data_IF_270686374986
#
_entry.id   IF_270686374986
#
_cell.length_a   1.000
_cell.length_b   1.000
_cell.length_c   1.000
_cell.angle_alpha   90.00
_cell.angle_beta   90.00
_cell.angle_gamma   90.00
#
_symmetry.space_group_name_H-M   'P 1'
#
loop_
_entity.id
_entity.type
_entity.pdbx_description
1 polymer ?
#
# COMPACT_ATOMS: atom_id res chain seq x y z
N UNK A 1 -13.06 69.42 15.88
CA UNK A 1 -13.81 67.88 15.83
C UNK A 1 -13.07 66.70 16.12
N UNK A 2 -13.38 66.58 17.44
CA UNK A 2 -12.13 65.41 18.13
C UNK A 2 -11.85 64.08 17.55
N UNK A 3 -10.01 63.69 17.93
CA UNK A 3 -9.28 62.45 17.25
C UNK A 3 -9.91 61.21 18.20
N UNK A 4 -11.38 61.16 18.60
CA UNK A 4 -11.84 59.76 19.12
C UNK A 4 -12.62 58.89 18.25
N UNK A 5 -12.57 59.04 16.57
CA UNK A 5 -13.33 58.41 15.97
C UNK A 5 -12.65 57.25 14.82
N UNK A 6 -11.32 57.46 15.13
CA UNK A 6 -10.79 56.57 14.31
C UNK A 6 -10.66 55.15 14.31
N UNK A 7 -10.97 54.69 15.51
CA UNK A 7 -10.58 52.87 15.89
C UNK A 7 -12.13 52.16 16.02
N UNK A 8 -13.04 52.67 15.63
CA UNK A 8 -13.91 52.03 14.89
C UNK A 8 -14.22 51.49 13.94
N UNK A 9 -13.44 51.29 13.06
CA UNK A 9 -13.03 50.76 11.83
C UNK A 9 -12.33 49.42 11.41
N UNK A 10 -11.60 49.41 12.72
CA UNK A 10 -11.06 47.78 12.62
C UNK A 10 -11.41 46.82 13.78
N UNK A 11 -12.81 46.95 13.73
CA UNK A 11 -13.36 45.78 14.49
C UNK A 11 -13.61 44.57 13.63
N UNK A 12 -13.39 44.37 12.76
CA UNK A 12 -13.58 43.42 12.11
C UNK A 12 -12.48 42.85 10.98
N UNK A 13 -11.18 42.44 11.38
CA UNK A 13 -10.17 42.04 10.93
C UNK A 13 -10.87 40.36 11.34
N UNK A 14 -11.76 39.70 10.23
CA UNK A 14 -12.93 38.87 9.82
C UNK A 14 -11.64 37.62 10.56
N UNK A 15 -11.53 37.13 11.51
CA UNK A 15 -11.08 35.26 11.48
C UNK A 15 -11.75 34.37 10.34
N UNK A 16 -11.15 34.62 9.80
CA UNK A 16 -11.72 33.89 8.69
C UNK A 16 -10.25 32.37 8.62
N UNK A 17 -10.59 31.83 9.76
CA UNK A 17 -10.64 30.49 9.84
C UNK A 17 -10.53 29.36 8.65
N UNK A 18 -10.69 29.53 7.35
CA UNK A 18 -9.83 29.20 6.59
C UNK A 18 -9.91 27.78 7.07
N UNK A 19 -10.53 26.73 7.77
CA UNK A 19 -10.61 25.50 7.91
C UNK A 19 -10.83 24.91 6.34
N UNK A 20 -9.51 25.30 5.47
CA UNK A 20 -10.10 24.54 4.44
C UNK A 20 -10.01 22.57 5.07
N UNK A 21 -10.94 21.60 4.69
CA UNK A 21 -10.75 20.59 5.03
C UNK A 21 -10.17 19.92 4.52
N UNK A 22 -8.44 19.35 5.27
CA UNK A 22 -7.86 18.58 4.08
C UNK A 22 -8.24 17.20 3.56
N UNK A 23 -9.00 17.23 2.66
CA UNK A 23 -9.28 16.00 2.66
C UNK A 23 -8.06 15.31 2.41
N UNK A 24 -7.61 14.58 3.13
CA UNK A 24 -6.56 13.72 2.87
C UNK A 24 -6.99 12.58 1.65
N UNK A 25 -6.12 13.33 0.59
CA UNK A 25 -6.43 12.64 -0.58
C UNK A 25 -5.68 10.90 -0.55
N UNK A 26 -4.50 10.82 0.20
CA UNK A 26 -3.69 9.74 -0.29
C UNK A 26 -4.39 8.40 -0.19
N UNK A 27 -5.46 8.67 0.33
CA UNK A 27 -6.28 6.97 0.31
C UNK A 27 -6.75 6.60 -1.04
N UNK A 28 -7.03 8.05 -2.05
CA UNK A 28 -7.78 7.37 -3.08
C UNK A 28 -6.54 7.70 -4.42
N UNK A 29 -5.47 7.60 -4.44
CA UNK A 29 -4.84 7.28 -5.50
C UNK A 29 -4.38 6.00 -5.77
N UNK A 30 -4.46 5.44 -7.00
CA UNK A 30 -4.69 3.78 -6.94
C UNK A 30 -4.08 3.63 -8.45
N UNK A 31 -2.64 2.65 -8.77
CA UNK A 31 -2.38 2.76 -10.53
C UNK A 31 -3.79 2.01 -10.90
N UNK A 32 -4.07 2.71 -12.36
CA UNK A 32 -4.68 2.27 -13.24
C UNK A 32 -4.60 0.79 -13.79
N UNK A 33 -5.54 0.29 -14.05
CA UNK A 33 -5.01 -1.10 -14.74
C UNK A 33 -4.44 -2.46 -13.51
N UNK A 34 -4.67 -1.59 -12.05
CA UNK A 34 -4.12 -2.51 -10.89
C UNK A 34 -4.78 -2.50 -9.97
N UNK A 35 -5.30 -4.15 -9.59
CA UNK A 35 -5.56 -4.48 -8.06
C UNK A 35 -5.21 -5.90 -7.38
N UNK A 36 -5.02 -5.68 -6.10
CA UNK A 36 -4.06 -7.13 -5.58
C UNK A 36 -5.45 -7.68 -4.85
N UNK A 37 -5.56 -9.11 -5.32
CA UNK A 37 -7.12 -9.84 -4.81
C UNK A 37 -6.49 -11.05 -3.81
N UNK A 38 -7.26 -11.71 -3.16
CA UNK A 38 -6.70 -12.71 -2.60
C UNK A 38 -8.09 -13.85 -3.26
N UNK A 39 -7.39 -15.35 -3.20
CA UNK A 39 -8.48 -16.15 -3.89
C UNK A 39 -8.80 -17.47 -2.78
N UNK A 40 -9.71 -17.92 -2.68
CA UNK A 40 -10.29 -18.97 -1.88
C UNK A 40 -8.87 -20.16 -2.72
N UNK A 41 -9.25 -21.17 -2.11
CA UNK A 41 -7.85 -22.21 -2.46
C UNK A 41 -8.54 -23.14 -3.54
N UNK A 42 -7.26 -23.66 -4.02
CA UNK A 42 -7.80 -24.24 -5.44
C UNK A 42 -8.03 -23.48 -6.41
N UNK A 43 -8.72 -21.96 -6.65
CA UNK A 43 -9.29 -20.95 -8.10
C UNK A 43 -8.09 -20.97 -8.75
N UNK A 44 -6.90 -20.78 -8.55
CA UNK A 44 -6.18 -20.28 -9.67
C UNK A 44 -5.17 -21.41 -9.71
N UNK A 45 -4.81 -22.01 -10.70
CA UNK A 45 -4.05 -23.07 -10.94
C UNK A 45 -1.96 -22.01 -11.85
N UNK A 46 -1.71 -21.85 -10.92
CA UNK A 46 0.08 -21.42 -11.14
C UNK A 46 0.96 -22.83 -11.99
N UNK A 47 1.13 -22.73 -12.91
CA UNK A 47 1.67 -23.58 -13.80
C UNK A 47 3.32 -23.72 -12.95
N UNK A 48 4.08 -25.05 -12.95
CA UNK A 48 5.35 -25.08 -12.02
C UNK A 48 6.06 -24.59 -12.48
N UNK A 49 6.69 -23.60 -11.35
CA UNK A 49 8.03 -22.62 -11.80
C UNK A 49 7.44 -21.39 -12.18
N UNK A 50 6.04 -21.08 -12.48
CA UNK A 50 5.93 -19.92 -12.79
C UNK A 50 5.32 -18.58 -11.57
N UNK A 51 5.42 -17.78 -11.41
CA UNK A 51 4.86 -16.33 -10.74
C UNK A 51 3.92 -15.67 -11.55
N UNK A 52 3.91 -16.08 -12.47
CA UNK A 52 2.58 -14.88 -13.68
C UNK A 52 1.40 -15.80 -14.18
N UNK A 53 0.10 -15.57 -14.76
CA UNK A 53 -0.64 -16.60 -15.56
C UNK A 53 -1.66 -15.44 -16.06
N UNK A 54 -1.58 -16.05 -16.91
CA UNK A 54 -2.67 -15.54 -18.01
C UNK A 54 -3.57 -16.03 -17.69
N UNK A 55 -5.33 -15.45 -17.53
CA UNK A 55 -6.22 -16.19 -17.44
C UNK A 55 -6.72 -16.86 -18.63
N UNK A 56 -7.30 -17.84 -18.26
CA UNK A 56 -8.06 -18.90 -19.42
C UNK A 56 -8.81 -19.87 -18.79
N UNK A 57 -9.47 -20.49 -19.45
CA UNK A 57 -10.23 -22.20 -18.57
C UNK A 57 -9.17 -22.57 -18.32
N UNK A 58 -7.96 -23.53 -18.37
CA UNK A 58 -7.08 -23.99 -18.06
C UNK A 58 -6.63 -23.84 -16.45
N UNK A 59 -6.93 -22.09 -16.21
CA UNK A 59 -5.67 -21.67 -14.81
C UNK A 59 -6.37 -21.30 -14.76
N UNK A 60 -7.72 -21.04 -14.15
CA UNK A 60 -9.07 -20.23 -13.84
C UNK A 60 -10.10 -21.10 -13.70
N UNK A 61 -10.27 -21.88 -12.55
CA UNK A 61 -11.43 -23.18 -12.37
C UNK A 61 -12.85 -22.57 -12.09
N UNK A 62 -12.67 -21.39 -11.57
CA UNK A 62 -14.28 -20.90 -11.91
C UNK A 62 -14.84 -19.63 -12.64
N UNK A 63 -15.78 -19.99 -13.27
CA UNK A 63 -16.41 -19.43 -14.57
C UNK A 63 -16.89 -18.39 -14.32
N UNK A 64 -17.31 -17.68 -12.99
CA UNK A 64 -17.67 -16.10 -12.70
C UNK A 64 -16.42 -15.43 -12.98
N UNK A 65 -15.89 -15.76 -12.52
CA UNK A 65 -14.11 -14.81 -12.23
C UNK A 65 -13.70 -14.80 -14.16
N UNK A 66 -13.24 -16.30 -14.29
CA UNK A 66 -13.22 -15.92 -15.88
C UNK A 66 -13.51 -14.91 -16.13
N UNK A 67 -14.91 -15.06 -16.48
CA UNK A 67 -15.95 -14.10 -17.60
C UNK A 67 -15.62 -12.67 -16.60
N UNK A 68 -15.78 -12.58 -15.26
CA UNK A 68 -15.40 -10.97 -14.80
C UNK A 68 -13.75 -10.68 -15.50
N UNK A 69 -12.86 -11.45 -15.13
CA UNK A 69 -11.63 -11.33 -15.75
C UNK A 69 -11.07 -10.66 -17.19
N UNK A 70 -12.21 -11.17 -17.66
CA UNK A 70 -11.92 -11.26 -19.60
C UNK A 70 -12.74 -9.97 -19.82
N UNK A 71 -13.91 -9.90 -19.07
CA UNK A 71 -14.88 -8.50 -19.09
C UNK A 71 -13.84 -7.12 -19.08
N UNK A 72 -13.34 -7.28 -17.86
CA UNK A 72 -12.29 -5.96 -17.33
C UNK A 72 -11.11 -5.90 -18.22
N UNK A 73 -10.81 -6.62 -19.29
CA UNK A 73 -9.53 -6.91 -19.73
C UNK A 73 -8.51 -7.61 -19.03
N UNK A 74 -8.44 -8.15 -18.54
CA UNK A 74 -7.08 -9.36 -17.80
C UNK A 74 -6.33 -9.82 -18.59
N UNK A 75 -4.99 -8.87 -18.06
CA UNK A 75 -3.69 -9.87 -19.04
C UNK A 75 -2.58 -10.54 -18.28
N UNK A 76 -2.55 -10.40 -17.14
CA UNK A 76 -1.99 -10.87 -16.20
C UNK A 76 -2.03 -11.34 -14.88
N UNK A 77 -2.16 -12.70 -13.65
CA UNK A 77 -2.13 -12.43 -12.24
C UNK A 77 -0.97 -12.99 -11.97
N UNK A 78 -0.15 -11.98 -11.35
CA UNK A 78 1.20 -11.87 -10.80
C UNK A 78 1.02 -12.71 -9.64
N UNK A 79 1.74 -13.17 -8.79
CA UNK A 79 1.72 -13.60 -7.52
C UNK A 79 2.51 -12.02 -7.00
N UNK A 80 1.81 -11.93 -5.81
CA UNK A 80 2.27 -10.62 -5.05
C UNK A 80 3.46 -10.82 -4.47
N UNK A 81 3.77 -12.10 -4.01
CA UNK A 81 5.30 -12.89 -3.65
C UNK A 81 5.70 -14.05 -4.21
N UNK A 82 6.31 -13.53 -5.34
CA UNK A 82 6.98 -14.76 -6.55
C UNK A 82 7.27 -16.88 -6.02
N UNK A 83 7.58 -16.20 -4.80
CA UNK A 83 8.28 -17.36 -3.76
C UNK A 83 7.09 -18.24 -2.92
N UNK A 84 6.41 -17.36 -2.86
CA UNK A 84 5.23 -17.99 -1.97
C UNK A 84 4.69 -19.34 -2.63
N UNK A 85 5.13 -20.53 -1.72
CA UNK A 85 3.79 -21.80 -2.05
C UNK A 85 2.66 -22.05 -0.73
N UNK A 86 1.99 -22.92 -1.39
CA UNK A 86 0.57 -23.34 -0.59
C UNK A 86 1.49 -23.76 0.53
N UNK A 87 0.92 -22.96 1.84
CA UNK A 87 1.11 -24.07 2.94
C UNK A 87 2.70 -23.46 3.56
N UNK A 88 3.02 -22.56 3.04
CA UNK A 88 4.23 -21.72 3.84
C UNK A 88 3.98 -20.39 4.92
N UNK A 89 2.96 -21.44 5.63
CA UNK A 89 2.45 -20.57 6.63
C UNK A 89 3.44 -20.71 8.19
N UNK A 90 4.70 -21.41 8.20
CA UNK A 90 5.26 -21.70 9.18
C UNK A 90 7.03 -21.18 8.95
N UNK A 91 7.58 -20.17 9.75
CA UNK A 91 9.09 -20.17 9.33
C UNK A 91 9.65 -20.08 10.75
N UNK A 92 10.42 -20.74 10.73
CA UNK A 92 11.27 -21.01 12.35
C UNK A 92 12.26 -19.84 12.53
N UNK A 93 12.31 -19.23 13.58
CA UNK A 93 13.33 -18.10 13.57
C UNK A 93 14.72 -18.83 13.84
N UNK A 94 15.79 -18.21 13.10
CA UNK A 94 17.09 -18.12 13.65
C UNK A 94 17.74 -18.06 14.87
N UNK A 95 17.44 -17.16 15.17
CA UNK A 95 18.03 -16.66 16.92
C UNK A 95 17.23 -17.13 17.49
N UNK A 96 16.07 -17.93 17.68
CA UNK A 96 15.00 -18.44 18.93
C UNK A 96 14.87 -19.79 18.72
N UNK A 97 14.68 -20.32 17.33
CA UNK A 97 14.67 -21.27 17.23
C UNK A 97 12.84 -21.72 17.35
N UNK A 98 12.05 -20.52 17.47
CA UNK A 98 10.64 -20.94 17.14
C UNK A 98 10.28 -20.75 15.89
N UNK A 99 8.41 -21.71 15.56
CA UNK A 99 7.94 -21.32 15.06
C UNK A 99 6.73 -20.43 14.69
N UNK A 100 6.95 -19.18 14.01
CA UNK A 100 5.76 -18.68 13.66
C UNK A 100 5.03 -18.36 12.69
N UNK A 101 3.61 -18.18 13.05
CA UNK A 101 2.58 -18.33 12.20
C UNK A 101 2.81 -17.07 11.29
N UNK A 102 3.29 -16.99 9.97
CA UNK A 102 3.48 -16.45 9.13
C UNK A 102 1.55 -16.55 7.59
N UNK A 103 1.12 -15.32 7.79
CA UNK A 103 0.04 -15.25 6.59
C UNK A 103 0.67 -16.39 5.25
N UNK A 104 -0.58 -16.51 4.92
CA UNK A 104 0.21 -17.43 3.97
C UNK A 104 -0.39 -16.52 2.73
N UNK A 105 0.74 -15.91 1.72
CA UNK A 105 0.71 -15.41 0.68
C UNK A 105 0.71 -15.85 -0.74
N UNK A 106 0.20 -17.02 -0.79
CA UNK A 106 0.60 -17.73 -1.88
C UNK A 106 -0.51 -17.99 -3.03
N UNK A 107 -1.84 -17.37 -2.34
CA UNK A 107 -2.93 -16.52 -2.96
C UNK A 107 -3.43 -16.00 -3.47
N UNK A 108 -2.36 -14.06 -3.31
CA UNK A 108 -2.55 -13.29 -3.18
C UNK A 108 -2.04 -12.82 -4.51
N UNK A 109 -2.25 -12.38 -5.46
CA UNK A 109 -2.11 -11.41 -6.69
C UNK A 109 -2.42 -10.07 -6.95
N UNK A 110 -1.40 -9.92 -8.09
CA UNK A 110 -1.57 -8.54 -8.59
C UNK A 110 -1.86 -8.91 -9.78
N UNK A 111 -3.24 -8.38 -10.18
CA UNK A 111 -4.17 -8.13 -11.09
C UNK A 111 -3.77 -7.54 -12.18
N UNK A 112 -3.25 -7.54 -13.47
CA UNK A 112 -3.21 -6.10 -14.66
C UNK A 112 -4.24 -6.16 -15.88
N UNK A 113 -4.81 -5.34 -15.60
CA UNK A 113 -6.40 -5.33 -16.56
C UNK A 113 -6.03 -4.40 -17.46
N UNK A 114 -7.24 -3.67 -17.94
CA UNK A 114 -7.36 -2.78 -19.07
C UNK A 114 -7.20 -1.40 -18.15
N UNK A 115 -6.46 -0.26 -18.17
CA UNK A 115 -6.20 1.19 -17.61
C UNK A 115 -7.60 1.75 -18.06
N UNK A 116 -8.05 1.52 -18.97
CA UNK A 116 -9.75 2.28 -19.06
C UNK A 116 -10.77 1.71 -17.98
N UNK A 117 -10.33 0.74 -17.61
CA UNK A 117 -11.25 0.71 -16.70
C UNK A 117 -11.66 1.44 -15.52
N UNK A 118 -12.37 1.32 -14.59
CA UNK A 118 -12.79 1.91 -13.26
C UNK A 118 -12.51 0.81 -12.29
N UNK A 119 -11.20 1.29 -12.07
CA UNK A 119 -10.50 0.19 -10.77
C UNK A 119 -11.42 -0.30 -9.62
N UNK A 120 -11.91 0.86 -8.78
CA UNK A 120 -13.09 0.17 -7.76
C UNK A 120 -14.39 0.00 -8.27
N UNK A 121 -15.04 0.09 -9.42
CA UNK A 121 -15.57 -0.77 -10.04
C UNK A 121 -15.54 -2.30 -9.87
N UNK A 122 -14.11 -2.11 -10.75
CA UNK A 122 -13.42 -3.69 -10.95
C UNK A 122 -13.72 -4.67 -9.45
N UNK A 123 -13.05 -4.01 -8.65
CA UNK A 123 -12.48 -4.28 -7.50
C UNK A 123 -14.18 -4.54 -6.96
N UNK A 124 -14.65 -3.51 -6.66
CA UNK A 124 -16.38 -3.80 -6.51
C UNK A 124 -17.18 -5.48 -6.99
N UNK A 125 -17.00 -5.44 -8.25
CA UNK A 125 -16.89 -6.39 -8.70
C UNK A 125 -16.36 -8.00 -8.70
N UNK A 126 -15.11 -8.01 -8.23
CA UNK A 126 -14.95 -8.66 -7.62
C UNK A 126 -14.68 -9.59 -6.52
N UNK A 127 -15.00 -7.99 -5.41
CA UNK A 127 -15.16 -8.75 -3.59
C UNK A 127 -16.77 -9.38 -4.31
N UNK A 128 -17.48 -9.41 -5.11
CA UNK A 128 -18.94 -9.88 -5.18
C UNK A 128 -18.90 -11.64 -5.21
N UNK A 129 -17.59 -11.93 -5.91
CA UNK A 129 -17.46 -13.13 -5.75
C UNK A 129 -17.08 -14.20 -4.85
N UNK A 130 -18.01 -15.12 -4.99
CA UNK A 130 -17.32 -16.40 -3.85
C UNK A 130 -15.76 -16.78 -3.94
N UNK A 131 -15.04 -16.87 -4.91
CA UNK A 131 -13.79 -17.54 -5.15
C UNK A 131 -13.03 -16.03 -4.68
N UNK A 132 -13.70 -15.29 -4.46
CA UNK A 132 -12.83 -14.25 -4.04
C UNK A 132 -12.67 -13.84 -2.56
N UNK A 133 -11.60 -14.23 -1.25
CA UNK A 133 -11.18 -13.88 -0.37
C UNK A 133 -11.88 -11.96 -0.02
N UNK A 134 -10.47 -11.42 -0.90
CA UNK A 134 -10.81 -9.80 -1.48
C UNK A 134 -10.07 -9.07 -2.28
N UNK A 135 -10.52 -8.04 -2.52
CA UNK A 135 -9.75 -7.40 -3.42
C UNK A 135 -9.99 -5.59 -3.50
N UNK A 136 -8.66 -5.36 -3.92
CA UNK A 136 -8.48 -4.20 -3.15
C UNK A 136 -7.98 -3.03 -4.10
N UNK A 137 -7.70 -2.08 -4.62
CA UNK A 137 -7.18 -1.09 -5.49
C UNK A 137 -5.46 -1.08 -5.33
N UNK A 138 -4.53 -1.16 -6.35
CA UNK A 138 -3.50 -1.06 -5.90
C UNK A 138 -2.90 0.16 -5.77
N UNK A 139 -2.86 0.59 -4.75
CA UNK A 139 -2.38 1.81 -4.00
C UNK A 139 -1.15 2.22 -4.80
N UNK A 140 -0.91 3.98 -4.15
CA UNK A 140 -0.44 4.73 -4.55
C UNK A 140 0.11 5.57 -3.15
N UNK A 141 0.96 4.64 -2.57
CA UNK A 141 1.83 5.34 -1.30
C UNK A 141 2.16 6.39 -1.64
N UNK A 142 2.17 7.61 -0.77
CA UNK A 142 3.20 8.86 -0.99
C UNK A 142 3.68 9.34 0.19
N UNK A 143 4.62 9.57 0.47
CA UNK A 143 5.02 9.86 2.09
C UNK A 143 4.20 11.59 2.48
N UNK A 144 3.21 11.19 3.57
CA UNK A 144 3.10 12.36 4.05
C UNK A 144 3.78 13.33 4.78
N UNK A 145 5.23 12.64 5.63
CA UNK A 145 5.56 13.44 6.24
C UNK A 145 7.18 12.57 6.10
N UNK A 146 8.36 13.77 5.51
CA UNK A 146 9.27 14.18 5.39
C UNK A 146 9.61 14.66 7.17
N UNK A 147 11.09 14.45 7.60
CA UNK A 147 11.88 14.79 8.67
C UNK A 147 12.06 16.55 8.63
N UNK A 148 11.87 17.04 9.44
CA UNK A 148 12.43 18.61 9.45
C UNK A 148 13.87 18.59 9.33
N UNK A 149 14.72 17.94 8.98
CA UNK A 149 15.87 17.53 9.15
C UNK A 149 16.72 18.21 7.97
N UNK A 150 17.31 19.53 7.76
CA UNK A 150 17.72 20.41 6.79
C UNK A 150 19.29 19.49 6.17
N UNK A 151 19.54 18.17 6.89
CA UNK A 151 20.38 17.07 5.78
C UNK A 151 20.00 16.28 5.10
N UNK A 152 18.70 16.01 5.27
CA UNK A 152 17.49 14.97 4.94
C UNK A 152 17.95 14.41 3.68
N UNK A 153 17.94 15.64 2.64
CA UNK A 153 18.28 15.20 1.44
C UNK A 153 19.51 14.49 1.17
N UNK A 154 20.26 14.36 2.12
CA UNK A 154 21.83 13.79 2.09
C UNK A 154 21.72 12.44 2.44
N UNK A 155 21.03 11.71 3.03
CA UNK A 155 20.61 10.52 4.32
C UNK A 155 20.03 9.81 2.50
N UNK A 156 21.01 9.29 2.10
CA UNK A 156 20.74 8.62 1.04
C UNK A 156 20.24 7.12 1.15
N UNK A 157 20.65 6.94 2.49
CA UNK A 157 19.78 5.49 3.20
C UNK A 157 18.65 5.48 3.18
N UNK A 158 18.04 6.45 3.68
CA UNK A 158 16.67 6.61 4.10
C UNK A 158 15.45 7.24 3.42
N UNK A 159 16.38 7.86 2.09
CA UNK A 159 15.39 7.95 0.87
C UNK A 159 16.29 8.86 -0.16
N UNK A 160 16.45 7.49 -0.81
CA UNK A 160 17.04 7.95 -2.66
C UNK A 160 16.89 8.20 -3.62
N UNK A 161 16.76 9.24 -3.94
CA UNK A 161 15.80 10.01 -4.82
C UNK A 161 16.46 10.03 -6.31
N UNK A 162 17.17 9.07 -6.44
CA UNK A 162 18.21 8.39 -7.52
C UNK A 162 17.87 6.95 -8.06
N UNK A 163 17.55 5.89 -7.37
CA UNK A 163 17.31 4.90 -6.99
C UNK A 163 16.74 4.40 -5.85
N UNK A 164 14.98 3.76 -5.79
CA UNK A 164 14.87 3.85 -4.65
C UNK A 164 14.36 2.63 -4.02
N UNK A 165 14.79 1.62 -4.78
CA UNK A 165 15.58 0.23 -4.87
C UNK A 165 16.77 0.33 -3.76
N UNK A 166 17.42 1.13 -3.46
CA UNK A 166 18.29 1.41 -2.72
C UNK A 166 18.24 2.14 -1.65
N UNK A 167 17.36 2.20 -0.86
CA UNK A 167 17.29 2.32 0.65
C UNK A 167 16.51 1.56 1.33
N UNK A 168 16.41 1.57 2.76
CA UNK A 168 15.27 0.96 3.39
C UNK A 168 13.82 1.39 3.55
N UNK A 169 13.18 2.36 2.65
CA UNK A 169 11.92 2.71 2.85
C UNK A 169 11.01 3.03 3.83
N UNK A 170 12.15 3.97 4.59
CA UNK A 170 11.70 4.59 5.84
C UNK A 170 10.34 5.85 5.90
N UNK A 171 10.62 6.12 4.84
CA UNK A 171 9.65 7.79 4.32
C UNK A 171 8.29 7.01 4.14
N UNK A 172 8.44 5.54 3.98
CA UNK A 172 6.95 5.13 3.36
C UNK A 172 6.48 4.29 5.12
N UNK A 173 7.66 3.69 5.90
CA UNK A 173 7.22 3.28 6.86
C UNK A 173 6.72 4.08 8.03
N UNK A 174 7.10 5.75 7.57
CA UNK A 174 6.56 6.20 8.91
C UNK A 174 5.90 6.96 8.76
N UNK A 175 4.80 7.04 7.96
CA UNK A 175 3.35 7.07 7.53
C UNK A 175 2.55 6.28 8.66
N UNK A 176 2.88 5.15 8.51
CA UNK A 176 2.27 4.06 9.87
C UNK A 176 2.89 3.92 11.16
N UNK A 177 4.59 4.25 11.67
CA UNK A 177 4.81 3.73 12.62
C UNK A 177 5.78 5.03 12.75
N UNK A 178 6.39 5.77 13.88
CA UNK A 178 7.75 6.43 13.78
C UNK A 178 8.17 6.07 14.85
N UNK A 179 7.96 4.99 15.87
CA UNK A 179 8.25 4.45 16.89
C UNK A 179 8.04 5.00 18.21
N UNK A 180 6.82 5.22 18.14
CA UNK A 180 6.51 5.86 19.39
C UNK A 180 6.45 4.62 20.42
N UNK A 181 6.75 4.84 21.82
CA UNK A 181 6.65 4.19 22.96
C UNK A 181 7.17 2.99 23.07
N UNK A 182 8.14 2.71 21.81
CA UNK A 182 9.55 1.86 21.91
C UNK A 182 10.52 2.20 22.72
N UNK A 183 11.35 0.93 23.68
CA UNK A 183 12.58 0.76 23.93
C UNK A 183 13.48 0.70 23.68
N UNK A 184 14.38 1.34 22.93
CA UNK A 184 15.71 0.72 21.95
C UNK A 184 17.37 1.11 22.95
N UNK A 185 17.97 -0.07 23.12
CA UNK A 185 18.80 0.08 24.00
C UNK A 185 20.02 -0.23 23.22
N UNK A 186 21.11 0.52 23.03
CA UNK A 186 21.94 1.02 22.16
C UNK A 186 23.35 0.94 23.13
N UNK A 187 24.23 -0.46 22.78
CA UNK A 187 25.01 -0.52 23.47
C UNK A 187 26.67 -0.18 22.79
N UNK A 188 27.14 1.41 22.51
CA UNK A 188 28.12 1.57 22.41
C UNK A 188 28.69 2.88 23.05
N UNK A 189 29.76 3.58 22.83
CA UNK A 189 30.58 4.55 23.84
C UNK A 189 29.85 5.47 24.74
N UNK A 190 28.64 5.71 24.15
CA UNK A 190 27.62 6.51 24.84
C UNK A 190 26.56 7.27 23.84
N UNK A 191 26.30 8.13 24.39
CA UNK A 191 25.34 9.57 23.70
C UNK A 191 25.08 10.56 24.52
N UNK A 192 25.48 11.50 23.85
CA UNK A 192 25.29 12.90 24.50
C UNK A 192 23.76 13.29 24.82
N UNK A 193 23.22 13.85 25.81
CA UNK A 193 22.12 13.99 25.91
C UNK A 193 21.60 15.52 26.02
#
# INVERSE_FOLDING_TARGET
MSLKNRYLIYSMVLCFFMALPIKLHSQDQHQPGKMIAKFSPDIIKVPMGESSVIPDEETILDEDLLSLLNEIGTTTLDKLIPWSEEGDSTITSEITGEQIIIHDWSRVFVINFDEEQNVNNAVSQMNQLESVVYAEPNAIATPDVLPNDPYFDKQWSLLNNVNSKFDIDATSAWDYAKGDNIIIAIIDEGAQA
#
